data_IF_636570241346
#
_entry.id   IF_636570241346
#
_cell.length_a   1.000
_cell.length_b   1.000
_cell.length_c   1.000
_cell.angle_alpha   90.00
_cell.angle_beta   90.00
_cell.angle_gamma   90.00
#
_symmetry.space_group_name_H-M   'P 1'
#
loop_
_entity.id
_entity.type
_entity.pdbx_description
1 polymer ?
#
# COMPACT_ATOMS: atom_id res chain seq x y z
N UNK A 1 13.62 -0.50 14.57
CA UNK A 1 12.53 0.59 16.01
C UNK A 1 11.48 0.57 15.21
N UNK A 2 10.27 0.24 16.65
CA UNK A 2 9.25 0.34 16.36
C UNK A 2 8.45 2.39 15.85
N UNK A 3 8.31 2.93 14.51
CA UNK A 3 7.87 4.36 14.58
C UNK A 3 6.75 4.34 15.62
N UNK A 4 6.22 5.37 15.95
CA UNK A 4 5.24 6.08 16.21
C UNK A 4 4.24 6.07 14.79
N UNK A 5 3.00 5.41 14.65
CA UNK A 5 2.09 5.41 14.16
C UNK A 5 0.57 5.33 14.19
N UNK A 6 -0.29 6.02 13.98
CA UNK A 6 -1.78 6.24 14.49
C UNK A 6 -2.49 6.58 13.50
N UNK A 7 -4.05 6.17 13.95
CA UNK A 7 -4.94 6.65 13.06
C UNK A 7 -5.73 7.43 14.09
N UNK A 8 -6.43 8.27 13.58
CA UNK A 8 -6.92 9.69 14.14
C UNK A 8 -8.25 8.96 14.48
N UNK A 9 -8.86 9.06 15.55
CA UNK A 9 -9.75 8.42 15.89
C UNK A 9 -11.17 9.22 15.45
N UNK A 10 -10.82 10.07 14.91
CA UNK A 10 -12.06 10.48 14.19
C UNK A 10 -12.32 9.51 12.84
N UNK A 11 -12.32 8.83 12.51
CA UNK A 11 -12.37 7.89 11.53
C UNK A 11 -12.66 6.67 11.70
N UNK A 12 -12.56 6.51 12.76
CA UNK A 12 -13.77 5.14 13.74
C UNK A 12 -15.32 5.56 13.48
N UNK A 13 -15.60 7.16 13.55
CA UNK A 13 -16.80 7.33 13.66
C UNK A 13 -17.46 7.26 12.76
N UNK A 14 -16.78 7.45 11.41
CA UNK A 14 -16.81 6.95 10.02
C UNK A 14 -16.91 5.28 9.76
N UNK A 15 -15.65 4.96 9.61
CA UNK A 15 -15.44 3.90 9.17
C UNK A 15 -14.90 2.53 10.32
N UNK A 16 -15.65 2.19 11.21
CA UNK A 16 -14.28 1.89 12.47
C UNK A 16 -13.31 0.15 11.96
N UNK A 17 -13.71 0.09 11.08
CA UNK A 17 -13.10 -0.81 10.36
C UNK A 17 -11.23 -1.09 9.85
N UNK A 18 -11.09 0.60 10.23
CA UNK A 18 -9.92 0.80 9.46
C UNK A 18 -8.78 0.40 10.63
N UNK A 19 -7.91 -0.77 9.25
CA UNK A 19 -6.18 -0.91 10.60
C UNK A 19 -5.39 -0.95 9.51
N UNK A 20 -4.17 -0.65 10.10
CA UNK A 20 -2.65 -0.32 9.43
C UNK A 20 -2.18 -1.71 9.85
N UNK A 21 -1.72 -2.58 8.72
CA UNK A 21 -0.44 -3.60 9.25
C UNK A 21 0.69 -2.61 8.22
N UNK A 22 1.77 -2.76 9.66
CA UNK A 22 3.17 -2.10 9.49
C UNK A 22 4.23 -2.84 9.32
N UNK A 23 5.10 -2.63 8.33
CA UNK A 23 6.72 -3.30 8.87
C UNK A 23 7.77 -2.08 8.58
N UNK A 24 8.72 -2.16 9.02
CA UNK A 24 10.11 -1.56 9.08
C UNK A 24 10.74 -2.15 9.15
N UNK A 25 11.62 -1.98 8.10
CA UNK A 25 13.20 -3.12 7.60
C UNK A 25 14.25 -1.91 7.42
N UNK A 26 15.60 -2.61 7.21
CA UNK A 26 16.69 -1.92 6.21
C UNK A 26 17.13 -2.71 5.36
N UNK A 27 17.19 -2.09 3.92
CA UNK A 27 17.35 -2.64 3.04
C UNK A 27 18.28 -2.09 2.11
N UNK A 28 19.24 -2.88 1.06
CA UNK A 28 19.69 -2.34 0.11
C UNK A 28 18.31 -2.45 -1.34
N UNK A 29 18.06 -1.18 -1.80
CA UNK A 29 17.32 -1.49 -3.24
C UNK A 29 18.33 -1.59 -4.08
N UNK A 30 17.42 -2.73 -4.50
CA UNK A 30 18.24 -3.40 -5.96
C UNK A 30 17.22 -2.94 -7.06
N UNK A 31 18.04 -3.25 -8.19
CA UNK A 31 17.25 -3.17 -9.51
C UNK A 31 16.47 -4.42 -9.58
N UNK A 32 14.80 -4.31 -10.30
CA UNK A 32 14.25 -5.52 -10.57
C UNK A 32 15.25 -7.08 -10.54
N UNK A 33 14.65 -8.19 -9.67
CA UNK A 33 15.04 -8.94 -9.92
C UNK A 33 14.47 -10.63 -10.70
N UNK A 34 15.18 -10.82 -11.74
CA UNK A 34 14.92 -11.63 -12.86
C UNK A 34 14.18 -13.04 -12.39
N UNK A 35 14.37 -13.46 -11.09
CA UNK A 35 14.32 -14.78 -9.92
C UNK A 35 12.53 -14.33 -9.75
N UNK A 36 12.19 -13.38 -8.85
CA UNK A 36 11.09 -12.44 -8.61
C UNK A 36 10.63 -12.25 -9.71
N UNK A 37 10.45 -12.13 -11.05
CA UNK A 37 9.68 -11.50 -11.66
C UNK A 37 9.33 -12.81 -12.75
N UNK A 38 10.17 -13.91 -12.74
CA UNK A 38 10.23 -15.67 -12.99
C UNK A 38 8.96 -15.70 -11.92
N UNK A 39 8.78 -15.72 -10.76
CA UNK A 39 7.90 -15.87 -10.05
C UNK A 39 6.73 -15.56 -9.77
N UNK A 40 6.55 -14.03 -10.38
CA UNK A 40 5.77 -13.58 -10.21
C UNK A 40 4.79 -13.78 -11.93
N UNK A 41 5.05 -14.18 -12.58
CA UNK A 41 5.02 -14.41 -14.28
C UNK A 41 3.82 -15.88 -14.13
N UNK A 42 5.21 -16.83 -13.38
CA UNK A 42 4.56 -17.98 -13.60
C UNK A 42 4.03 -18.45 -12.72
N UNK A 43 3.42 -18.68 -11.37
CA UNK A 43 2.88 -18.61 -10.32
C UNK A 43 2.02 -17.84 -9.81
N UNK A 44 2.44 -16.44 -9.28
CA UNK A 44 1.20 -15.45 -8.89
C UNK A 44 0.22 -14.72 -9.26
N UNK A 45 0.51 -14.26 -10.95
CA UNK A 45 -0.19 -13.59 -11.37
C UNK A 45 -0.99 -14.97 -12.39
N UNK A 46 -1.03 -15.87 -12.54
CA UNK A 46 -1.69 -16.86 -13.20
C UNK A 46 -2.43 -17.48 -12.51
N UNK A 47 -2.54 -17.04 -10.70
CA UNK A 47 -3.35 -17.80 -9.68
C UNK A 47 -3.90 -16.48 -9.28
N UNK A 48 -3.58 -15.50 -9.19
CA UNK A 48 -4.82 -14.35 -8.87
C UNK A 48 -4.85 -14.12 -10.27
N UNK A 49 -4.91 -14.46 -11.33
CA UNK A 49 -6.11 -13.98 -12.54
C UNK A 49 -7.27 -15.15 -12.51
N UNK A 50 -6.82 -16.58 -11.87
CA UNK A 50 -8.14 -17.56 -12.28
C UNK A 50 -9.22 -17.01 -10.48
N UNK A 51 -8.56 -16.43 -9.78
CA UNK A 51 -9.08 -16.26 -8.70
C UNK A 51 -10.50 -15.22 -8.99
N UNK A 52 -9.86 -14.23 -9.87
CA UNK A 52 -10.75 -12.78 -9.60
C UNK A 52 -11.32 -12.75 -11.10
N UNK A 53 -11.23 -13.56 -11.62
CA UNK A 53 -11.93 -14.27 -13.08
C UNK A 53 -13.47 -14.10 -12.58
N UNK A 54 -14.36 -13.81 -13.63
CA UNK A 54 -15.46 -13.37 -13.54
C UNK A 54 -15.98 -12.40 -11.82
N UNK A 55 -15.95 -12.38 -10.96
CA UNK A 55 -15.77 -11.44 -10.07
C UNK A 55 -16.14 -10.19 -10.56
N UNK A 56 -16.96 -9.68 -9.59
CA UNK A 56 -17.04 -7.98 -9.51
C UNK A 56 -16.40 -7.07 -8.96
N UNK A 57 -16.27 -6.16 -8.24
CA UNK A 57 -15.10 -5.24 -7.71
C UNK A 57 -15.39 -5.26 -6.31
N UNK A 58 -16.54 -5.17 -6.02
CA UNK A 58 -16.93 -5.64 -4.70
C UNK A 58 -16.79 -7.10 -4.39
N UNK A 59 -16.40 -8.24 -4.57
CA UNK A 59 -16.78 -9.12 -4.61
C UNK A 59 -15.04 -10.23 -4.57
N UNK A 60 -14.60 -8.95 -4.38
CA UNK A 60 -12.65 -8.80 -4.40
C UNK A 60 -12.52 -8.47 -2.76
N UNK A 61 -12.06 -9.41 -1.64
CA UNK A 61 -11.41 -8.62 -0.56
C UNK A 61 -10.52 -8.27 -0.84
N UNK A 62 -10.29 -6.86 0.23
CA UNK A 62 -9.57 -5.37 0.38
C UNK A 62 -10.20 -4.61 -0.40
N UNK A 63 -10.58 -5.12 -2.23
CA UNK A 63 -11.22 -3.77 -2.96
C UNK A 63 -12.36 -3.66 -2.30
N UNK A 64 -13.10 -4.42 -1.78
CA UNK A 64 -14.90 -4.43 -1.64
C UNK A 64 -14.53 -3.14 0.17
N UNK A 65 -13.39 -3.50 0.77
CA UNK A 65 -13.41 -2.55 2.04
C UNK A 65 -12.93 -1.41 1.73
N UNK A 66 -11.87 -1.16 0.92
CA UNK A 66 -11.39 -0.21 0.13
C UNK A 66 -12.40 0.70 -0.20
N UNK A 67 -13.25 0.28 -0.96
CA UNK A 67 -14.72 0.83 -1.79
C UNK A 67 -15.49 1.42 -1.15
N UNK A 68 -15.85 0.33 0.29
CA UNK A 68 -16.91 0.90 1.24
C UNK A 68 -16.56 2.11 1.69
N UNK A 69 -15.00 2.02 2.29
CA UNK A 69 -14.46 2.97 3.22
C UNK A 69 -14.42 4.57 2.44
N UNK A 70 -13.88 4.37 0.98
CA UNK A 70 -13.79 5.15 -0.07
C UNK A 70 -15.00 6.46 0.28
N UNK A 71 -16.34 5.53 0.16
CA UNK A 71 -17.78 6.07 -0.38
C UNK A 71 -18.00 6.24 1.12
N UNK A 72 -17.94 5.70 2.58
CA UNK A 72 -18.43 6.44 3.64
C UNK A 72 -17.76 7.98 3.78
N UNK A 73 -16.60 7.90 3.19
CA UNK A 73 -16.15 9.36 3.73
C UNK A 73 -16.21 10.47 1.89
N UNK A 74 -17.17 10.20 1.17
CA UNK A 74 -17.73 10.86 0.15
C UNK A 74 -17.19 10.75 -0.94
N UNK A 75 -16.21 9.67 -1.04
CA UNK A 75 -15.52 9.52 -2.41
C UNK A 75 -16.03 8.63 -3.45
N UNK A 76 -15.91 8.78 -4.49
CA UNK A 76 -16.05 7.63 -5.42
C UNK A 76 -15.55 6.83 -5.81
N UNK A 77 -15.38 5.73 -5.17
CA UNK A 77 -14.58 4.59 -5.75
C UNK A 77 -14.28 4.58 -7.04
N UNK A 78 -14.82 4.75 -8.17
CA UNK A 78 -15.01 4.76 -9.45
C UNK A 78 -13.95 5.39 -9.99
N UNK A 79 -14.31 6.90 -9.17
CA UNK A 79 -13.07 7.75 -9.89
C UNK A 79 -11.71 7.45 -9.58
N UNK A 80 -11.76 7.71 -7.48
CA UNK A 80 -10.95 7.60 -6.91
C UNK A 80 -10.47 6.05 -6.68
N UNK A 81 -9.60 5.39 -7.52
CA UNK A 81 -9.51 4.16 -7.58
C UNK A 81 -8.08 3.52 -6.22
N UNK A 82 -7.79 2.85 -5.54
CA UNK A 82 -6.69 2.67 -5.14
C UNK A 82 -5.90 1.64 -5.53
N UNK A 83 -4.73 1.51 -5.10
CA UNK A 83 -3.71 1.36 -5.94
C UNK A 83 -3.73 -0.15 -6.42
N UNK A 84 -3.86 -1.05 -5.14
CA UNK A 84 -4.11 -2.56 -5.35
C UNK A 84 -5.30 -2.78 -6.43
N UNK A 85 -6.50 -1.62 -6.38
CA UNK A 85 -7.33 -2.21 -7.74
C UNK A 85 -6.90 -1.97 -9.11
N UNK A 86 -6.11 -0.66 -9.21
CA UNK A 86 -5.17 -0.85 -10.60
C UNK A 86 -4.26 -1.88 -11.01
N UNK A 87 -3.56 -2.48 -9.67
CA UNK A 87 -2.86 -3.67 -10.15
C UNK A 87 -3.93 -4.74 -10.70
N UNK A 88 -4.76 -5.04 -10.07
CA UNK A 88 -5.61 -5.93 -10.33
C UNK A 88 -6.20 -5.74 -11.42
N UNK A 89 -6.88 -4.66 -12.08
CA UNK A 89 -6.75 -4.21 -13.56
C UNK A 89 -5.86 -4.71 -14.34
N UNK A 90 -4.83 -4.76 -13.87
CA UNK A 90 -3.61 -5.01 -15.05
C UNK A 90 -3.42 -6.46 -15.08
N UNK A 91 -3.87 -6.64 -14.20
CA UNK A 91 -3.44 -8.28 -13.92
C UNK A 91 -4.65 -9.16 -14.79
N UNK A 92 -6.07 -8.72 -14.59
CA UNK A 92 -7.21 -8.94 -15.05
C UNK A 92 -6.91 -8.61 -16.63
N UNK A 93 -6.47 -7.80 -17.19
CA UNK A 93 -6.56 -7.70 -18.64
C UNK A 93 -4.85 -8.32 -19.60
N UNK A 94 -4.00 -8.78 -18.63
CA UNK A 94 -3.29 -9.45 -19.19
C UNK A 94 -1.49 -8.69 -19.32
N UNK A 95 -1.86 -7.22 -19.09
CA UNK A 95 -0.77 -6.42 -19.25
C UNK A 95 0.19 -6.77 -18.13
N UNK A 96 1.31 -6.19 -18.37
CA UNK A 96 2.85 -6.74 -17.35
C UNK A 96 2.43 -5.70 -16.42
N UNK A 97 2.94 -5.89 -15.20
CA UNK A 97 3.02 -4.79 -14.27
C UNK A 97 4.68 -4.34 -14.34
N UNK A 98 4.51 -3.36 -13.54
CA UNK A 98 5.57 -2.49 -13.85
C UNK A 98 6.80 -2.78 -13.23
N UNK A 99 8.00 -2.84 -13.56
CA UNK A 99 9.09 -3.13 -12.64
C UNK A 99 9.55 -2.17 -11.90
N UNK A 100 10.09 -1.84 -10.70
CA UNK A 100 10.66 -0.84 -10.21
C UNK A 100 12.04 -0.65 -9.71
N UNK A 101 11.25 -2.15 -8.40
CA UNK A 101 12.84 -1.80 -7.73
C UNK A 101 12.34 -2.83 -6.64
N UNK A 102 13.59 -3.44 -5.98
CA UNK A 102 13.19 -5.14 -5.35
C UNK A 102 12.04 -4.40 -3.79
N UNK A 103 12.16 -3.85 -3.16
CA UNK A 103 10.87 -3.12 -2.35
C UNK A 103 9.39 -3.03 -3.17
N UNK A 104 9.45 -2.02 -4.11
CA UNK A 104 8.22 -1.48 -4.66
C UNK A 104 7.69 -3.39 -5.27
N UNK A 105 8.40 -3.60 -5.81
CA UNK A 105 7.98 -4.99 -6.31
C UNK A 105 7.43 -6.07 -6.02
N UNK A 106 7.60 -5.93 -4.54
CA UNK A 106 7.24 -7.16 -3.26
C UNK A 106 6.25 -6.25 -2.75
N UNK A 107 6.14 -5.16 -2.60
CA UNK A 107 4.59 -4.49 -2.14
C UNK A 107 3.69 -4.66 -3.67
N UNK A 108 4.14 -4.54 -4.85
CA UNK A 108 3.05 -5.07 -5.68
C UNK A 108 2.61 -6.90 -5.66
N UNK A 109 3.29 -7.50 -4.90
CA UNK A 109 3.65 -8.88 -5.14
C UNK A 109 2.39 -8.96 -3.81
N UNK A 110 2.61 -8.09 -2.73
CA UNK A 110 1.54 -8.68 -1.86
C UNK A 110 -0.14 -7.94 -2.34
N UNK A 111 0.12 -6.62 -2.71
CA UNK A 111 -1.05 -5.93 -3.25
C UNK A 111 -2.01 -7.03 -3.89
N UNK A 112 -1.34 -7.44 -4.67
CA UNK A 112 -2.33 -8.46 -6.42
C UNK A 112 -2.32 -9.75 -5.19
N UNK A 113 -1.73 -10.00 -4.49
CA UNK A 113 -2.76 -11.23 -4.05
C UNK A 113 -3.60 -11.14 -2.84
N UNK A 114 -3.25 -10.17 -1.95
CA UNK A 114 -4.38 -9.55 -0.82
C UNK A 114 -5.59 -8.98 -1.55
N UNK A 115 -5.34 -8.20 -2.50
CA UNK A 115 -6.06 -7.54 -2.63
C UNK A 115 -6.24 -5.60 -1.87
N UNK A 116 -5.20 -5.94 -0.96
CA UNK A 116 -5.26 -4.30 -0.21
C UNK A 116 -4.24 -3.46 -0.94
N UNK A 117 -3.98 -2.36 -0.34
CA UNK A 117 -2.89 -1.42 -1.02
C UNK A 117 -1.94 -1.50 -0.15
N UNK A 118 -0.60 -1.40 -0.82
CA UNK A 118 0.62 -1.22 -0.15
C UNK A 118 1.18 -0.23 -0.36
N UNK A 119 1.77 0.62 0.58
CA UNK A 119 2.72 2.04 0.25
C UNK A 119 4.03 1.31 1.04
N UNK A 120 5.28 1.68 0.43
CA UNK A 120 6.07 1.92 0.78
C UNK A 120 7.09 3.55 0.80
N UNK A 121 7.82 3.79 1.94
CA UNK A 121 8.18 5.09 2.32
C UNK A 121 9.49 4.96 2.79
N UNK A 122 10.43 5.88 2.28
CA UNK A 122 11.93 5.88 2.92
C UNK A 122 11.54 7.24 4.12
N UNK A 123 11.91 6.39 5.49
CA UNK A 123 11.77 6.63 6.68
C UNK A 123 12.49 7.66 6.87
N UNK A 124 14.02 7.93 6.50
CA UNK A 124 14.51 9.44 6.12
C UNK A 124 14.02 10.97 5.89
N UNK A 125 13.19 10.20 5.10
CA UNK A 125 12.23 11.53 4.69
C UNK A 125 11.04 11.79 5.75
N UNK A 126 10.58 11.17 6.21
CA UNK A 126 9.18 11.19 7.49
C UNK A 126 10.08 12.21 8.88
N UNK A 127 9.11 12.60 9.12
CA UNK A 127 9.63 13.83 10.32
C UNK A 127 8.64 13.21 11.64
N UNK A 128 8.70 13.24 12.90
CA UNK A 128 7.95 13.03 13.90
C UNK A 128 6.75 11.66 13.49
N UNK A 129 5.94 11.54 14.33
CA UNK A 129 4.80 11.17 14.37
C UNK A 129 3.94 11.16 13.10
N UNK A 130 3.45 9.26 12.53
CA UNK A 130 2.50 8.92 11.54
C UNK A 130 1.56 9.03 12.14
N UNK A 131 0.63 9.86 11.59
CA UNK A 131 -0.69 9.67 11.32
C UNK A 131 -1.92 9.31 10.33
N UNK A 132 -2.43 8.31 10.07
CA UNK A 132 -3.85 8.33 9.20
C UNK A 132 -4.63 9.47 9.54
N UNK A 133 -5.48 10.34 8.96
CA UNK A 133 -6.09 10.82 8.77
C UNK A 133 -6.84 11.25 7.45
N UNK A 134 -7.84 12.08 7.67
CA UNK A 134 -8.54 12.62 6.30
C UNK A 134 -7.76 13.97 5.69
N UNK A 135 -7.73 14.24 4.98
CA UNK A 135 -6.96 15.50 4.05
C UNK A 135 -7.86 16.18 4.38
N UNK A 136 -7.49 17.56 4.51
CA UNK A 136 -7.97 19.11 4.43
C UNK A 136 -8.39 19.85 3.58
N UNK A 137 -9.20 20.36 3.34
CA UNK A 137 -9.60 21.27 2.51
C UNK A 137 -8.04 21.97 1.68
N UNK A 138 -7.92 21.59 0.34
CA UNK A 138 -7.04 22.32 -0.55
C UNK A 138 -5.42 21.38 -0.29
N UNK A 139 -6.35 20.48 1.10
CA UNK A 139 -4.44 19.81 0.29
C UNK A 139 -4.46 19.09 -0.53
N UNK A 140 -3.06 18.63 -0.92
CA UNK A 140 -2.89 17.56 -2.16
C UNK A 140 -1.04 17.96 -2.29
N UNK A 141 -0.30 16.60 -2.92
CA UNK A 141 0.94 16.55 -3.10
C UNK A 141 1.27 16.19 -4.82
N UNK A 142 2.63 16.07 -5.08
CA UNK A 142 2.86 15.64 -6.11
C UNK A 142 2.80 14.32 -6.50
N UNK A 143 1.73 13.35 -7.16
CA UNK A 143 2.41 11.81 -6.98
C UNK A 143 3.08 11.43 -7.72
N UNK A 144 3.90 9.93 -7.33
CA UNK A 144 4.86 9.66 -8.26
C UNK A 144 4.32 9.08 -9.54
N UNK A 145 5.16 9.45 -10.64
CA UNK A 145 4.95 9.38 -11.97
C UNK A 145 3.29 10.05 -12.04
N UNK A 146 2.71 11.33 -11.53
CA UNK A 146 1.91 11.96 -11.95
C UNK A 146 1.91 13.81 -11.56
N UNK A 147 1.13 14.80 -11.97
CA UNK A 147 1.08 15.78 -11.70
C UNK A 147 0.36 15.91 -10.06
N UNK A 148 0.11 17.42 -9.64
CA UNK A 148 -0.52 17.37 -8.66
C UNK A 148 -2.11 16.76 -8.26
N UNK A 149 -2.11 15.99 -7.43
CA UNK A 149 -2.97 14.89 -6.79
C UNK A 149 -3.70 15.92 -5.71
N UNK A 150 -4.52 16.32 -6.11
CA UNK A 150 -5.60 16.65 -4.99
C UNK A 150 -6.61 15.92 -4.03
N UNK A 151 -6.19 15.61 -2.81
CA UNK A 151 -6.18 14.76 -1.86
C UNK A 151 -7.11 15.31 -0.74
N UNK A 152 -8.27 16.15 -1.06
CA UNK A 152 -9.10 16.51 -0.22
C UNK A 152 -10.22 15.79 0.12
N UNK A 153 -10.51 15.19 1.17
CA UNK A 153 -11.18 14.11 2.08
C UNK A 153 -10.94 12.92 1.63
N UNK A 154 -9.83 12.94 1.26
CA UNK A 154 -8.75 11.34 1.51
C UNK A 154 -8.29 11.06 2.20
N UNK A 155 -7.87 9.35 2.68
CA UNK A 155 -7.13 8.76 3.98
C UNK A 155 -5.85 8.94 3.69
N UNK A 156 -5.03 9.71 4.29
CA UNK A 156 -3.98 9.95 3.95
C UNK A 156 -2.90 9.95 5.14
N UNK A 157 -1.70 9.60 4.98
CA UNK A 157 -0.43 9.26 6.05
C UNK A 157 -0.10 11.12 5.63
N UNK A 158 -0.05 11.00 7.69
CA UNK A 158 1.01 12.86 7.29
C UNK A 158 1.64 12.38 8.94
N UNK A 159 2.71 13.12 8.24
CA UNK A 159 3.83 13.91 9.29
C UNK A 159 4.10 14.95 9.49
N UNK A 160 5.03 15.63 10.44
CA UNK A 160 5.04 16.98 11.01
C UNK A 160 5.50 18.17 9.49
N UNK A 161 5.45 17.84 8.60
CA UNK A 161 5.19 18.16 7.08
C UNK A 161 4.63 18.36 6.57
N UNK A 162 3.04 17.50 7.03
CA UNK A 162 2.19 17.59 5.97
C UNK A 162 2.04 15.85 5.85
N UNK A 163 1.07 15.97 4.15
CA UNK A 163 0.84 14.38 4.21
C UNK A 163 1.60 13.96 2.60
N UNK A 164 1.76 12.56 2.87
CA UNK A 164 2.92 12.43 1.87
C UNK A 164 2.31 10.74 1.23
N UNK A 165 1.43 10.19 1.60
CA UNK A 165 1.13 8.87 1.41
C UNK A 165 -0.49 8.51 1.40
N UNK A 166 -0.62 7.36 0.74
CA UNK A 166 -2.54 6.96 0.96
C UNK A 166 -2.53 5.86 0.16
N UNK A 167 -3.71 5.08 0.21
CA UNK A 167 -3.56 3.91 -0.71
C UNK A 167 -3.94 4.16 -1.94
N UNK A 168 -4.06 5.05 -2.25
CA UNK A 168 -4.37 5.69 -3.91
C UNK A 168 -3.46 5.70 -4.66
N UNK A 169 -2.01 6.55 -4.07
CA UNK A 169 -1.30 7.04 -4.74
C UNK A 169 -0.06 7.91 -3.94
N UNK A 170 1.20 7.97 -3.52
CA UNK A 170 1.99 8.24 -2.52
C UNK A 170 2.67 9.52 -3.61
N UNK A 171 3.22 10.13 -2.34
CA UNK A 171 3.70 11.59 -2.75
C UNK A 171 5.50 11.47 -3.36
N UNK A 172 5.94 12.23 -3.78
CA UNK A 172 7.25 12.00 -4.39
C UNK A 172 8.64 12.00 -2.84
N UNK A 173 7.80 13.42 -2.11
CA UNK A 173 8.64 13.47 -1.18
C UNK A 173 8.88 12.10 -0.25
N UNK A 174 8.09 11.07 -0.06
CA UNK A 174 8.75 9.84 0.84
C UNK A 174 9.21 9.05 -0.10
N UNK A 175 8.92 9.15 -1.64
CA UNK A 175 9.10 7.54 -2.56
C UNK A 175 10.70 6.67 -2.02
N UNK A 176 10.49 5.61 -2.12
CA UNK A 176 11.92 4.34 -1.77
C UNK A 176 12.27 4.87 -3.12
N UNK A 177 13.43 5.30 -2.98
CA UNK A 177 14.47 5.36 -4.05
C UNK A 177 15.91 4.12 -4.20
N UNK A 178 16.88 4.00 -5.04
CA UNK A 178 17.80 3.48 -4.93
C UNK A 178 18.85 3.79 -3.60
N UNK A 179 18.58 5.04 -3.32
CA UNK A 179 19.45 5.71 -1.92
C UNK A 179 18.84 5.12 -0.59
N UNK A 180 17.40 4.97 -0.64
CA UNK A 180 17.02 4.45 0.67
C UNK A 180 17.80 3.24 1.59
N UNK A 181 17.35 3.21 2.25
CA UNK A 181 17.90 1.82 3.27
C UNK A 181 16.74 1.69 4.70
N UNK A 182 16.02 2.86 4.98
CA UNK A 182 15.62 2.22 6.21
C UNK A 182 13.85 2.68 6.11
N UNK A 183 13.11 1.77 6.01
CA UNK A 183 11.90 1.53 4.90
C UNK A 183 10.88 1.34 5.93
N UNK A 184 9.64 2.03 5.80
CA UNK A 184 8.18 1.53 6.28
C UNK A 184 7.48 1.07 5.29
N UNK A 185 6.62 0.04 5.67
CA UNK A 185 5.57 -0.48 4.17
C UNK A 185 4.57 -0.28 5.25
N UNK A 186 3.67 -0.05 5.08
CA UNK A 186 2.23 -0.24 5.23
C UNK A 186 0.90 -0.67 4.06
N UNK A 187 0.44 -1.57 5.11
CA UNK A 187 -0.80 -2.00 4.62
C UNK A 187 -2.22 -1.63 4.69
N UNK A 188 -3.17 -1.18 4.06
CA UNK A 188 -4.10 -0.45 4.25
C UNK A 188 -5.24 -1.21 4.21
N UNK A 189 -5.42 -1.67 5.63
CA UNK A 189 -6.69 -2.49 5.95
C UNK A 189 -8.23 -2.04 6.24
N UNK A 190 -9.19 -2.03 5.63
CA UNK A 190 -10.75 -1.80 5.91
C UNK A 190 -11.46 -3.21 6.10
N UNK A 191 -11.03 -4.17 6.25
CA UNK A 191 -12.21 -5.51 6.50
C UNK A 191 -12.05 -5.84 7.66
N UNK A 192 -12.50 -6.44 8.45
CA UNK A 192 -12.54 -7.22 9.60
C UNK A 192 -11.90 -8.59 9.47
N UNK A 193 -12.60 -9.18 8.53
CA UNK A 193 -12.32 -10.48 7.85
C UNK A 193 -11.14 -10.53 7.40
N UNK A 194 -10.15 -9.93 7.52
CA UNK A 194 -9.15 -10.07 6.81
C UNK A 194 -7.90 -10.28 8.06
N UNK A 195 -7.63 -11.48 8.01
CA UNK A 195 -6.32 -11.61 9.08
C UNK A 195 -4.97 -11.09 8.69
N UNK A 196 -5.07 -9.73 9.69
CA UNK A 196 -3.69 -8.72 8.90
C UNK A 196 -2.40 -9.39 9.58
N UNK A 197 -2.54 -10.07 11.05
CA UNK A 197 -1.27 -10.37 11.40
C UNK A 197 -0.73 -11.98 10.65
N UNK A 198 -1.50 -12.61 10.00
CA UNK A 198 -1.11 -13.28 8.51
C UNK A 198 -0.22 -13.14 7.61
N UNK A 199 -1.01 -11.70 6.98
CA UNK A 199 -0.47 -11.26 5.83
C UNK A 199 0.55 -10.37 6.42
N UNK A 200 0.76 -9.78 7.37
CA UNK A 200 2.11 -9.69 7.98
C UNK A 200 3.27 -10.00 8.02
N UNK A 201 2.71 -11.48 8.35
CA UNK A 201 3.77 -12.40 8.60
C UNK A 201 4.35 -13.09 6.76
N UNK A 202 3.07 -13.15 5.73
CA UNK A 202 3.50 -13.48 4.29
C UNK A 202 4.22 -12.49 4.22
N UNK A 203 3.90 -10.90 4.15
CA UNK A 203 4.54 -10.13 3.44
C UNK A 203 6.12 -10.06 4.18
N UNK A 204 6.30 -10.02 5.39
CA UNK A 204 7.73 -9.75 6.16
C UNK A 204 8.57 -11.00 5.12
N UNK A 205 8.24 -12.05 5.12
CA UNK A 205 8.89 -13.49 4.66
C UNK A 205 9.11 -12.76 2.91
N UNK A 206 8.00 -12.44 2.17
CA UNK A 206 8.74 -11.91 0.73
C UNK A 206 9.54 -10.66 0.72
N UNK A 207 9.20 -10.12 2.08
CA UNK A 207 10.35 -9.22 1.94
C UNK A 207 12.15 -9.97 2.20
N UNK A 208 11.88 -10.20 2.95
CA UNK A 208 13.48 -11.24 3.57
C UNK A 208 13.70 -12.16 2.40
N UNK A 209 12.58 -12.66 2.03
CA UNK A 209 13.02 -13.57 0.19
C UNK A 209 13.78 -12.33 -0.71
N UNK A 210 12.96 -11.81 -1.01
CA UNK A 210 12.99 -11.02 -2.49
C UNK A 210 13.56 -10.14 -2.36
N UNK A 211 14.00 -8.87 -1.37
CA UNK A 211 14.31 -7.47 -0.88
C UNK A 211 15.43 -7.44 -0.74
N UNK A 212 16.20 -8.90 0.14
CA UNK A 212 17.20 -8.40 1.18
C UNK A 212 17.40 -7.95 2.28
N UNK A 213 16.15 -8.08 3.33
CA UNK A 213 15.95 -6.96 3.97
C UNK A 213 16.66 -7.43 5.26
N UNK A 214 16.78 -6.73 6.15
CA UNK A 214 17.14 -6.77 7.76
C UNK A 214 16.36 -6.22 8.37
N UNK A 215 16.56 -6.69 9.76
CA UNK A 215 16.18 -6.05 10.97
C UNK A 215 14.51 -5.29 11.24
N UNK A 216 13.58 -6.44 10.84
CA UNK A 216 12.55 -6.38 9.83
C UNK A 216 11.57 -6.42 11.45
N UNK A 217 10.58 -6.06 11.12
CA UNK A 217 9.81 -5.50 12.98
C UNK A 217 8.43 -5.51 12.31
N UNK A 218 7.48 -6.09 12.76
CA UNK A 218 5.95 -5.93 12.10
C UNK A 218 4.80 -5.64 13.61
N UNK A 219 4.01 -4.68 13.13
CA UNK A 219 3.01 -4.38 14.68
C UNK A 219 1.60 -4.03 13.15
N UNK A 220 0.20 -3.73 14.35
CA UNK A 220 -1.19 -3.14 13.56
C UNK A 220 -1.05 -2.29 14.51
N UNK A 221 -2.09 -1.49 13.72
CA UNK A 221 -2.65 -0.27 14.48
C UNK A 221 -3.94 -0.32 14.24
#
# INVERSE_FOLDING_TARGET
MKYEVSIDNRLFDVYPEIRLGLLSFHADIKAPDEVFWTYMNDEVLPKVRAEIDGKEWNDISGIRGSRAAYKAFGRNPGRYRVSSEALIRRVRRGDELYHINSVVDVNNLISVESGLSVGSYDLNKIHGAITLRKAENGEGYSGIGKDFLDMENMLVLADEEGIFGSSMSDSTRAMVTEEAHDILVVIYCFENDIDLEKLLSHAQNAFEQFASVSEAESWIV
#
